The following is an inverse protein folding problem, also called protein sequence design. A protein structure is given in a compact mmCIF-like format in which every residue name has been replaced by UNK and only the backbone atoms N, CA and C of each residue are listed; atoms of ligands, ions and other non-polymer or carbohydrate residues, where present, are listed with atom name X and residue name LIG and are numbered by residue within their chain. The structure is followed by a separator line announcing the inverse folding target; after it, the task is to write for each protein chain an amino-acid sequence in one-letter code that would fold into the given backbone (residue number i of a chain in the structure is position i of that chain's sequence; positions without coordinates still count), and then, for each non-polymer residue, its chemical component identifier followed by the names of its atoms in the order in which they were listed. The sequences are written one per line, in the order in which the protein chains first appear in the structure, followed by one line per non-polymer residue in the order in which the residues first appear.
data_IF_397736061613
#
_entry.id   IF_397736061613
#
_cell.length_a   1.000
_cell.length_b   1.000
_cell.length_c   1.000
_cell.angle_alpha   90.00
_cell.angle_beta   90.00
_cell.angle_gamma   90.00
#
_symmetry.space_group_name_H-M   'P 1'
#
loop_
_entity.id
_entity.type
_entity.pdbx_description
1 polymer ?
#
# COMPACT_ATOMS: atom_id res chain seq x y z
N UNK A 1 -10.13 -1.33 9.87
CA UNK A 1 -9.95 -2.17 10.03
C UNK A 1 -9.02 -3.03 9.19
N UNK A 2 -8.03 -3.76 9.33
CA UNK A 2 -7.28 -4.58 8.98
C UNK A 2 -8.09 -5.29 6.92
N UNK A 3 -7.89 -4.87 5.70
CA UNK A 3 -7.99 -5.55 4.65
C UNK A 3 -7.99 -6.78 5.10
N UNK A 4 -8.58 -8.07 3.80
CA UNK A 4 -8.46 -9.29 3.40
C UNK A 4 -7.04 -9.42 2.83
N UNK A 5 -6.35 -10.67 3.00
CA UNK A 5 -5.30 -10.41 2.11
C UNK A 5 -5.33 -10.42 0.25
N UNK A 6 -6.95 -11.02 0.43
CA UNK A 6 -7.12 -11.30 -1.13
C UNK A 6 -7.73 -9.27 -1.29
N UNK A 7 -8.34 -8.69 -0.73
CA UNK A 7 -8.43 -7.05 -0.73
C UNK A 7 -7.00 -6.54 -1.04
N UNK A 8 -6.30 -7.02 -0.12
CA UNK A 8 -4.29 -6.14 -0.20
C UNK A 8 -4.10 -6.75 -1.39
N UNK A 9 -4.05 -8.14 -1.98
CA UNK A 9 -2.93 -8.45 -2.77
C UNK A 9 -3.74 -7.40 -4.02
N UNK A 10 -5.28 -7.70 -4.33
CA UNK A 10 -5.90 -7.43 -5.48
C UNK A 10 -5.44 -5.37 -5.55
N UNK A 11 -5.31 -4.97 -4.69
CA UNK A 11 -5.45 -3.28 -4.45
C UNK A 11 -3.97 -3.18 -5.05
N UNK A 12 -2.52 -4.21 -4.34
CA UNK A 12 -1.08 -3.94 -4.76
C UNK A 12 -0.70 -3.96 -5.80
N UNK A 13 -1.31 -5.34 -6.47
CA UNK A 13 -1.34 -5.60 -7.80
C UNK A 13 -1.70 -4.62 -8.77
N UNK A 14 -3.00 -3.96 -8.85
CA UNK A 14 -3.88 -2.74 -9.73
C UNK A 14 -3.38 -1.24 -9.38
N UNK A 15 -2.34 -1.32 -8.29
CA UNK A 15 -1.39 -0.17 -8.40
C UNK A 15 0.17 -0.78 -9.41
N UNK A 16 0.25 -1.93 -9.68
CA UNK A 16 1.60 -2.20 -10.29
C UNK A 16 2.68 -2.60 -9.77
N UNK A 17 2.14 -2.88 -8.16
CA UNK A 17 3.38 -3.28 -7.70
C UNK A 17 3.24 -4.89 -7.41
N UNK A 18 4.96 -5.38 -7.25
CA UNK A 18 5.30 -7.01 -7.43
C UNK A 18 5.70 -7.58 -5.89
N UNK A 19 6.16 -8.56 -5.48
CA UNK A 19 6.62 -8.52 -4.46
C UNK A 19 8.43 -8.22 -4.11
N UNK A 20 8.51 -8.01 -5.89
CA UNK A 20 9.94 -7.96 -5.96
C UNK A 20 10.22 -6.51 -5.52
N UNK A 21 9.45 -5.75 -5.64
CA UNK A 21 9.86 -4.15 -5.29
C UNK A 21 10.00 -3.68 -3.95
N UNK A 22 10.73 -2.70 -4.50
CA UNK A 22 10.94 -1.82 -3.15
C UNK A 22 10.12 -0.49 -2.83
N UNK A 23 9.58 -0.46 -1.63
CA UNK A 23 8.09 0.36 -1.52
C UNK A 23 8.51 1.62 -0.54
N UNK A 24 8.94 2.97 -1.06
CA UNK A 24 8.92 4.27 0.18
C UNK A 24 7.56 4.84 0.50
N UNK A 25 7.28 4.53 1.29
CA UNK A 25 5.96 4.88 1.93
C UNK A 25 6.09 6.46 2.53
N UNK A 26 5.07 7.47 1.94
CA UNK A 26 4.66 8.92 2.92
C UNK A 26 3.27 9.18 2.97
N UNK A 27 3.02 10.23 3.31
CA UNK A 27 1.84 10.96 3.51
C UNK A 27 2.35 12.74 3.67
N UNK A 28 1.28 13.13 3.05
CA UNK A 28 1.43 14.58 3.22
C UNK A 28 1.54 15.32 4.42
N UNK A 29 1.04 14.93 5.92
CA UNK A 29 1.05 14.82 7.39
C UNK A 29 2.72 14.96 7.76
N UNK A 30 3.23 14.34 6.72
CA UNK A 30 4.57 13.97 7.26
C UNK A 30 4.53 12.53 8.05
N UNK A 31 4.08 11.53 9.13
CA UNK A 31 4.22 10.34 9.21
C UNK A 31 2.72 10.00 10.32
N UNK A 32 1.96 10.23 9.48
CA UNK A 32 0.23 9.90 10.46
C UNK A 32 -0.17 8.80 9.71
N UNK A 33 -0.41 8.59 8.02
CA UNK A 33 -0.90 7.44 7.35
C UNK A 33 0.31 6.76 6.84
N UNK A 34 1.53 6.88 6.31
CA UNK A 34 2.54 6.05 5.96
C UNK A 34 3.14 5.12 6.80
N UNK A 35 2.96 5.08 8.35
CA UNK A 35 3.43 3.97 9.35
C UNK A 35 2.30 2.84 9.46
N UNK A 36 1.31 3.04 8.66
CA UNK A 36 -0.03 2.46 9.00
C UNK A 36 0.36 1.53 7.63
N UNK A 37 0.58 2.03 6.74
CA UNK A 37 0.96 1.40 5.14
C UNK A 37 1.90 0.64 5.49
N UNK A 38 2.73 1.33 6.08
CA UNK A 38 4.29 0.30 6.02
C UNK A 38 4.01 -0.95 6.93
N UNK A 39 3.12 -0.83 7.83
CA UNK A 39 2.77 -1.78 9.23
C UNK A 39 1.82 -2.65 7.93
N UNK A 40 0.78 -2.65 7.26
CA UNK A 40 0.09 -3.44 6.65
C UNK A 40 0.72 -4.15 5.77
N UNK A 41 1.98 -3.47 4.80
CA UNK A 41 2.79 -4.22 3.58
C UNK A 41 3.24 -5.56 5.16
N UNK A 42 4.34 -4.51 6.03
CA UNK A 42 4.90 -6.31 6.44
C UNK A 42 3.85 -7.36 7.28
N UNK A 43 2.88 -7.04 7.47
CA UNK A 43 1.53 -7.51 7.96
C UNK A 43 1.66 -8.55 7.12
N UNK A 44 1.16 -8.13 5.84
CA UNK A 44 1.06 -8.91 4.38
C UNK A 44 2.23 -9.63 4.00
N UNK A 45 3.52 -9.94 4.58
CA UNK A 45 5.05 -10.38 4.58
C UNK A 45 5.39 -9.62 3.01
N UNK A 46 5.37 -8.45 3.01
CA UNK A 46 6.24 -7.50 1.87
C UNK A 46 7.48 -6.67 2.74
N UNK A 47 8.62 -7.56 3.10
CA UNK A 47 10.08 -7.09 3.93
C UNK A 47 10.45 -5.84 3.44
N UNK A 48 10.41 -5.25 1.95
CA UNK A 48 11.39 -4.04 1.41
C UNK A 48 10.14 -2.97 1.35
N UNK A 49 10.06 -2.41 2.66
CA UNK A 49 9.09 -0.88 2.63
C UNK A 49 9.75 -0.16 3.58
N UNK A 50 9.89 0.86 3.12
CA UNK A 50 10.02 2.15 4.16
C UNK A 50 9.35 3.08 4.27
N UNK A 51 9.73 3.97 5.57
CA UNK A 51 8.82 5.45 5.58
C UNK A 51 9.79 6.48 5.05
N UNK A 52 9.46 7.53 4.21
CA UNK A 52 10.00 8.47 3.89
C UNK A 52 10.34 8.89 5.43
N UNK A 53 11.38 9.59 5.92
CA UNK A 53 11.75 9.86 6.99
C UNK A 53 11.28 12.32 6.98
N UNK A 54 10.83 12.00 7.93
CA UNK A 54 10.08 13.40 7.72
C UNK A 54 9.00 13.89 6.52
N UNK A 55 8.62 12.84 5.78
CA UNK A 55 7.22 12.90 4.76
C UNK A 55 7.50 13.74 3.75
N UNK A 56 6.29 14.22 3.24
CA UNK A 56 6.07 14.45 2.15
C UNK A 56 7.03 16.43 2.90
N UNK A 57 6.25 17.20 3.99
CA UNK A 57 6.87 18.33 4.23
C UNK A 57 8.32 18.33 4.58
N UNK A 58 8.99 17.54 5.06
CA UNK A 58 10.23 17.66 5.14
C UNK A 58 11.10 17.31 3.29
N UNK A 59 10.35 16.66 2.75
CA UNK A 59 11.23 16.37 1.52
C UNK A 59 11.04 18.07 0.94
N UNK A 60 10.01 18.44 1.01
CA UNK A 60 9.64 19.76 0.68
C UNK A 60 10.44 21.07 0.83
N UNK A 61 10.88 20.90 2.54
CA UNK A 61 11.53 21.83 3.24
C UNK A 61 13.26 21.77 2.72
N UNK A 62 13.71 20.52 1.95
CA UNK A 62 14.65 20.14 1.90
C UNK A 62 15.38 20.70 -0.09
N UNK A 63 14.31 21.03 -0.57
CA UNK A 63 14.23 21.65 -1.96
C UNK A 63 14.29 20.47 -3.38
N UNK A 64 13.66 19.64 -2.61
CA UNK A 64 13.66 18.11 -3.71
C UNK A 64 12.23 18.85 -4.40
N UNK A 65 12.19 18.07 -5.74
CA UNK A 65 10.98 18.16 -6.52
C UNK A 65 9.74 17.11 -6.43
N UNK A 66 9.02 18.11 -6.82
CA UNK A 66 7.50 17.53 -6.13
C UNK A 66 6.89 17.91 -7.74
N UNK A 67 5.48 17.01 -8.17
CA UNK A 67 4.77 17.01 -9.27
C UNK A 67 3.26 17.83 -8.32
N UNK A 68 2.92 18.76 -9.28
CA UNK A 68 1.78 19.54 -9.09
C UNK A 68 0.53 18.66 -9.62
N UNK A 69 0.22 17.52 -10.05
CA UNK A 69 -0.68 17.28 -10.17
C UNK A 69 -0.37 15.30 -10.49
N UNK A 70 -1.55 14.53 -10.06
CA UNK A 70 -1.53 13.24 -10.41
C UNK A 70 -1.07 13.22 -11.64
N UNK A 71 -0.07 12.19 -12.06
CA UNK A 71 0.14 11.70 -13.44
C UNK A 71 -1.88 10.94 -13.80
N UNK A 72 -2.06 10.89 -15.14
CA UNK A 72 -3.28 10.08 -15.58
C UNK A 72 -2.79 8.36 -15.87
N UNK A 73 -1.90 8.14 -15.41
CA UNK A 73 -1.56 6.65 -15.28
C UNK A 73 -2.16 6.18 -13.87
N UNK A 74 -1.66 7.27 -13.06
CA UNK A 74 -1.56 7.20 -11.44
C UNK A 74 -3.13 7.21 -11.28
N UNK A 75 -4.27 8.02 -11.82
CA UNK A 75 -4.93 8.43 -11.54
C UNK A 75 -5.97 7.23 -12.10
N UNK A 76 -5.83 6.17 -12.96
CA UNK A 76 -6.73 5.18 -13.59
C UNK A 76 -5.87 3.95 -12.51
N UNK A 77 -4.76 3.95 -12.17
CA UNK A 77 -4.35 2.84 -11.27
C UNK A 77 -5.36 2.79 -9.62
N UNK A 78 -5.13 4.21 -9.27
CA UNK A 78 -5.90 4.45 -7.93
C UNK A 78 -7.67 3.89 -8.66
N UNK A 79 -7.67 4.03 -9.25
CA UNK A 79 -9.30 3.72 -9.92
C UNK A 79 -9.52 1.96 -9.56
N UNK A 80 -8.82 1.70 -10.85
CA UNK A 80 -8.67 -0.02 -10.74
C UNK A 80 -8.56 -0.44 -9.26
N UNK A 81 -7.71 0.09 -8.37
CA UNK A 81 -6.98 -0.63 -6.97
C UNK A 81 -8.87 -0.65 -6.59
N UNK A 82 -9.52 0.51 -6.04
CA UNK A 82 -10.64 0.43 -5.51
C UNK A 82 -11.39 -0.54 -6.16
N UNK A 83 -11.88 -0.44 -7.37
CA UNK A 83 -12.62 -1.23 -7.50
C UNK A 83 -12.25 -2.84 -7.57
N UNK A 84 -11.16 -3.09 -7.93
CA UNK A 84 -10.55 -4.27 -7.94
C UNK A 84 -11.20 -5.01 -6.18
N UNK A 85 -10.48 -3.91 -5.24
CA UNK A 85 -10.74 -4.12 -3.76
C UNK A 85 -12.57 -4.59 -3.27
N UNK A 86 -13.89 -3.54 -4.17
CA UNK A 86 -14.97 -3.77 -4.20
C UNK A 86 -15.53 -5.08 -4.81
N UNK A 87 -14.49 -5.74 -5.63
CA UNK A 87 -15.05 -7.06 -6.51
C UNK A 87 -14.42 -8.16 -5.89
N UNK A 88 -13.15 -8.00 -5.28
CA UNK A 88 -12.85 -9.17 -4.12
C UNK A 88 -14.18 -9.18 -2.70
N UNK A 89 -14.71 -8.16 -2.16
CA UNK A 89 -15.45 -8.14 -1.43
C UNK A 89 -16.93 -8.38 -1.98
N UNK A 90 -17.28 -8.75 -2.86
CA UNK A 90 -18.70 -9.02 -3.97
C UNK A 90 -18.46 -10.28 -3.86
N UNK A 91 -17.16 -11.18 -3.32
CA UNK A 91 -16.78 -12.56 -3.69
C UNK A 91 -16.48 -12.28 -5.59
N UNK A 92 -16.14 -11.50 -6.32
CA UNK A 92 -15.66 -11.77 -7.78
C UNK A 92 -14.14 -12.00 -7.83
N UNK A 93 -13.85 -12.77 -8.60
CA UNK A 93 -12.30 -13.26 -9.45
C UNK A 93 -11.71 -11.78 -9.76
N UNK A 94 -10.54 -11.37 -8.94
CA UNK A 94 -9.68 -10.09 -9.65
C UNK A 94 -8.27 -10.71 -9.99
N UNK A 95 -8.05 -10.19 -11.47
CA UNK A 95 -6.40 -10.96 -11.53
C UNK A 95 -6.46 -10.00 -12.90
N UNK A 96 -4.70 -9.91 -13.63
CA UNK A 96 -3.89 -10.86 -12.94
C UNK A 96 -3.65 -10.28 -11.46
N UNK A 97 -3.30 -11.03 -11.08
CA UNK A 97 -2.72 -10.87 -9.64
C UNK A 97 -1.15 -11.07 -9.09
N UNK A 98 -0.30 -10.19 -9.16
CA UNK A 98 1.24 -9.95 -9.12
C UNK A 98 1.77 -9.69 -7.77
N UNK A 99 0.83 -9.40 -6.87
CA UNK A 99 1.20 -8.98 -5.00
C UNK A 99 0.59 -10.33 -4.83
N UNK A 100 1.97 -11.02 -4.10
CA UNK A 100 0.83 -12.22 -3.44
C UNK A 100 1.18 -11.85 -1.60
N UNK A 101 -0.16 -11.78 -1.23
CA UNK A 101 0.07 -11.34 0.41
C UNK A 101 0.01 -12.47 1.79
N UNK A 102 0.91 -12.78 2.22
CA UNK A 102 1.32 -13.39 3.18
C UNK A 102 0.95 -13.26 4.43
N UNK A 103 -0.28 -13.28 5.03
CA UNK A 103 -0.38 -12.94 6.72
C UNK A 103 0.38 -13.28 7.72
N UNK A 104 1.15 -12.57 8.31
CA UNK A 104 1.91 -12.30 9.79
C UNK A 104 1.24 -12.36 11.32
N UNK A 105 0.80 -13.25 11.75
CA UNK A 105 -0.49 -13.11 12.61
C UNK A 105 0.37 -12.55 14.21
N UNK A 106 1.76 -13.01 13.59
CA UNK A 106 2.95 -12.21 15.28
C UNK A 106 2.57 -10.70 15.13
N UNK A 107 2.47 -10.18 14.08
CA UNK A 107 2.75 -8.60 13.54
C UNK A 107 1.13 -8.25 13.96
N UNK A 108 0.41 -8.65 14.40
CA UNK A 108 -1.13 -8.58 14.62
C UNK A 108 -1.47 -8.97 16.27
N UNK A 109 -1.82 -7.70 17.08
CA UNK A 109 -2.54 -8.09 18.25
C UNK A 109 -2.96 -8.92 18.66
N UNK A 110 -3.24 -10.27 19.20
CA UNK A 110 -4.46 -11.17 19.08
C UNK A 110 -4.49 -11.50 20.64
N UNK A 111 -6.12 -11.75 21.10
CA UNK A 111 -6.08 -12.27 22.62
C UNK A 111 -5.88 -13.47 22.44
N UNK A 112 -5.03 -14.03 21.73
CA UNK A 112 -4.92 -15.29 22.05
C UNK A 112 -2.81 -15.74 22.20
N UNK A 113 -2.52 -14.01 22.05
CA UNK A 113 -1.36 -13.87 22.53
C UNK A 113 -1.25 -13.20 23.71
#
# INVERSE_FOLDING_TARGET
MLPSEEAFAAAASALGIENKDGIVVYDGKGIFSAARVWWMFQVFGHEKVWVLDGGLPRWRASGYDVESSASSDAILKVSAANEAIEKVYQGQTVGPITFHAKFQPRLVWTFEQ
#
